data_IF_832402774878
#
_entry.id   IF_832402774878
#
_cell.length_a   1.000
_cell.length_b   1.000
_cell.length_c   1.000
_cell.angle_alpha   90.00
_cell.angle_beta   90.00
_cell.angle_gamma   90.00
#
_symmetry.space_group_name_H-M   'P 1'
#
loop_
_entity.id
_entity.type
_entity.pdbx_description
1 polymer ?
#
# COMPACT_ATOMS: atom_id res chain seq x y z
N UNK A 1 3.54 -0.32 -5.85
CA UNK A 1 3.97 -1.06 -4.02
C UNK A 1 3.18 -0.33 -3.48
N UNK A 2 2.33 -1.07 -2.79
CA UNK A 2 1.58 -0.40 -1.50
C UNK A 2 2.41 -0.95 -0.26
N UNK A 3 2.49 0.05 0.77
CA UNK A 3 2.94 -0.03 2.28
C UNK A 3 2.47 -1.32 2.72
N UNK A 4 3.19 -2.81 2.43
CA UNK A 4 2.63 -4.01 3.16
C UNK A 4 3.01 -3.50 4.59
N UNK A 5 2.23 -3.92 5.82
CA UNK A 5 2.23 -4.16 7.12
C UNK A 5 2.83 -5.62 7.65
N UNK A 6 3.85 -6.31 7.42
CA UNK A 6 4.36 -7.38 7.25
C UNK A 6 4.16 -7.94 8.77
N UNK A 7 3.33 -8.52 9.87
CA UNK A 7 2.74 -9.03 10.90
C UNK A 7 3.50 -10.81 10.73
N UNK A 8 5.15 -10.91 10.47
CA UNK A 8 5.16 -12.58 10.13
C UNK A 8 5.08 -13.00 11.04
N UNK A 9 4.26 -13.89 10.64
CA UNK A 9 4.53 -15.50 11.64
C UNK A 9 5.17 -16.74 10.60
N UNK A 10 5.91 -17.06 10.75
CA UNK A 10 6.28 -18.81 9.89
C UNK A 10 6.20 -20.10 9.63
N UNK A 11 5.58 -19.92 8.69
CA UNK A 11 5.64 -21.81 8.24
C UNK A 11 4.54 -22.66 8.64
N UNK A 12 3.07 -22.13 8.35
CA UNK A 12 2.15 -22.89 8.56
C UNK A 12 1.09 -22.76 6.98
N UNK A 13 0.57 -24.15 6.98
CA UNK A 13 -0.87 -23.84 5.73
C UNK A 13 -1.39 -22.84 6.22
N UNK A 14 -1.48 -21.80 5.50
CA UNK A 14 -2.90 -20.87 5.77
C UNK A 14 -3.76 -20.74 4.94
N UNK A 15 -4.98 -20.86 5.24
CA UNK A 15 -6.20 -20.87 4.62
C UNK A 15 -6.26 -19.28 4.76
N UNK A 16 -6.47 -18.62 3.24
CA UNK A 16 -6.70 -17.46 2.67
C UNK A 16 -8.17 -16.59 2.75
N UNK A 17 -8.78 -15.65 3.70
CA UNK A 17 -9.87 -15.51 2.94
C UNK A 17 -10.22 -13.99 2.66
N UNK A 18 -10.01 -13.68 1.31
CA UNK A 18 -10.17 -12.47 0.97
C UNK A 18 -11.87 -11.35 1.54
N UNK A 19 -12.09 -10.54 2.17
CA UNK A 19 -12.93 -9.86 2.97
C UNK A 19 -13.51 -8.58 2.20
N UNK A 20 -12.61 -7.96 1.19
CA UNK A 20 -13.20 -7.24 0.39
C UNK A 20 -11.97 -5.73 -0.02
N UNK A 21 -12.62 -4.90 -0.62
CA UNK A 21 -11.56 -4.41 -1.64
C UNK A 21 -13.09 -2.82 -1.63
N UNK A 22 -11.97 -1.74 -0.66
CA UNK A 22 -12.79 -0.32 -1.59
C UNK A 22 -11.42 0.13 -2.12
N UNK A 23 -12.35 0.40 -3.14
CA UNK A 23 -11.68 1.04 -4.63
C UNK A 23 -12.23 2.33 -5.02
N UNK A 24 -11.51 3.34 -4.80
CA UNK A 24 -11.85 4.93 -5.52
C UNK A 24 -10.89 4.97 -6.57
N UNK A 25 -10.87 6.72 -7.00
CA UNK A 25 -9.67 6.86 -8.30
C UNK A 25 -8.67 6.85 -7.87
N UNK A 26 -8.28 7.57 -6.45
CA UNK A 26 -6.86 7.13 -6.23
C UNK A 26 -6.46 6.63 -5.00
N UNK A 27 -7.53 5.69 -4.11
CA UNK A 27 -6.79 4.92 -3.30
C UNK A 27 -7.62 3.51 -3.36
N UNK A 28 -6.99 2.06 -3.06
CA UNK A 28 -7.58 0.96 -3.17
C UNK A 28 -6.74 0.87 -1.78
N UNK A 29 -7.75 0.03 -0.40
CA UNK A 29 -7.64 -1.16 0.27
C UNK A 29 -7.75 -2.35 0.39
N UNK A 30 -7.33 -3.11 0.58
CA UNK A 30 -7.82 -4.87 0.51
C UNK A 30 -7.70 -5.01 2.01
N UNK A 31 -8.77 -5.92 2.08
CA UNK A 31 -8.80 -6.86 3.71
C UNK A 31 -8.08 -8.15 3.48
N UNK A 32 -7.32 -9.12 3.52
CA UNK A 32 -7.12 -10.74 3.85
C UNK A 32 -7.30 -11.12 4.88
N UNK A 33 -7.93 -12.34 5.53
CA UNK A 33 -7.52 -12.72 6.99
C UNK A 33 -7.04 -13.80 6.32
N UNK A 34 -6.39 -14.59 7.61
CA UNK A 34 -5.67 -15.90 7.15
C UNK A 34 -5.91 -16.48 8.80
N UNK A 35 -5.74 -18.01 8.35
CA UNK A 35 -6.16 -19.06 9.41
C UNK A 35 -5.53 -20.51 9.26
N UNK A 36 -5.02 -21.19 9.95
CA UNK A 36 -4.65 -22.49 10.43
C UNK A 36 -5.04 -23.71 9.93
N UNK A 37 -6.71 -22.84 10.53
CA UNK A 37 -7.70 -23.81 10.23
C UNK A 37 -8.46 -23.74 8.78
N UNK A 38 -9.09 -24.92 8.09
CA UNK A 38 -10.20 -24.25 6.70
C UNK A 38 -10.95 -23.82 7.20
N UNK A 39 -11.91 -23.80 8.54
CA UNK A 39 -12.92 -23.42 8.96
C UNK A 39 -12.80 -22.07 9.62
N UNK A 40 -13.24 -21.42 8.44
CA UNK A 40 -12.81 -19.99 8.91
C UNK A 40 -14.00 -19.31 9.71
N UNK A 41 -13.20 -19.01 11.09
CA UNK A 41 -14.12 -18.29 11.74
C UNK A 41 -13.24 -16.90 13.04
N UNK A 42 -14.47 -15.70 13.54
CA UNK A 42 -13.40 -15.20 14.27
C UNK A 42 -12.78 -15.48 15.45
N UNK A 43 -12.46 -16.49 16.23
CA UNK A 43 -11.84 -17.24 16.90
C UNK A 43 -10.56 -18.18 16.42
N UNK A 44 -10.40 -18.40 15.05
CA UNK A 44 -8.73 -19.08 14.73
C UNK A 44 -8.80 -18.14 13.53
N UNK A 45 -9.00 -17.14 13.08
CA UNK A 45 -8.29 -16.10 12.31
C UNK A 45 -6.58 -16.05 13.41
N UNK A 46 -5.65 -15.96 12.55
CA UNK A 46 -4.15 -16.03 12.89
C UNK A 46 -3.45 -14.93 12.41
N UNK A 47 -4.11 -14.09 11.63
CA UNK A 47 -3.65 -12.52 11.54
C UNK A 47 -4.59 -12.36 10.05
N UNK A 48 -3.86 -11.06 9.90
CA UNK A 48 -5.13 -10.02 9.19
C UNK A 48 -4.07 -9.05 8.88
N UNK A 49 -3.97 -8.64 6.97
CA UNK A 49 -3.71 -8.27 6.57
C UNK A 49 -4.36 -7.02 5.83
N UNK A 50 -4.61 -5.68 6.13
CA UNK A 50 -4.88 -4.78 4.96
C UNK A 50 -3.68 -3.99 4.19
N UNK A 51 -3.85 -4.05 3.28
CA UNK A 51 -2.95 -3.70 1.81
C UNK A 51 -3.62 -2.24 1.66
N UNK A 52 -2.98 -1.12 1.70
CA UNK A 52 -3.30 0.10 1.30
C UNK A 52 -2.77 0.49 0.27
N UNK A 53 -3.15 0.78 -1.00
CA UNK A 53 -2.75 1.62 -2.14
C UNK A 53 -2.66 3.21 -2.42
N UNK A 54 -1.96 4.11 -2.34
CA UNK A 54 -2.60 5.30 -3.22
C UNK A 54 -1.51 5.63 -4.49
N UNK A 55 -2.41 6.56 -5.29
CA UNK A 55 -1.90 7.52 -5.82
C UNK A 55 -2.38 9.58 -5.79
N UNK A 56 -1.57 9.98 -5.79
CA UNK A 56 -1.92 11.87 -5.99
C UNK A 56 -1.41 11.69 -7.47
N UNK A 57 -2.04 13.06 -7.73
CA UNK A 57 -0.92 14.21 -9.17
C UNK A 57 -0.36 14.81 -8.30
N UNK A 58 1.12 14.96 -8.25
CA UNK A 58 2.20 16.24 -8.04
C UNK A 58 2.64 17.29 -9.15
N UNK A 59 2.48 18.60 -9.19
CA UNK A 59 2.88 19.01 -9.71
C UNK A 59 4.31 19.63 -9.21
N UNK A 60 5.25 19.65 -10.11
CA UNK A 60 6.81 20.09 -10.17
C UNK A 60 7.21 21.50 -11.15
N UNK A 61 7.69 22.04 -10.56
CA UNK A 61 8.76 23.25 -11.78
C UNK A 61 9.51 22.12 -12.64
N UNK A 62 9.48 22.14 -13.78
CA UNK A 62 10.48 21.33 -14.65
C UNK A 62 10.88 22.09 -15.96
N UNK A 63 10.73 23.45 -15.24
CA UNK A 63 12.05 24.19 -16.33
C UNK A 63 11.50 25.85 -16.18
N UNK A 64 12.52 26.77 -16.13
CA UNK A 64 12.52 28.11 -16.17
C UNK A 64 13.35 28.86 -17.63
N UNK A 65 12.58 28.68 -18.96
CA UNK A 65 13.37 28.71 -19.63
C UNK A 65 12.64 30.80 -20.07
N UNK A 66 13.43 31.10 -20.46
CA UNK A 66 13.47 32.92 -20.86
C UNK A 66 11.87 33.32 -21.41
N UNK A 67 11.20 32.29 -21.70
CA UNK A 67 9.39 32.68 -21.90
C UNK A 67 8.70 32.31 -20.68
N UNK A 68 8.87 31.93 -19.68
CA UNK A 68 8.51 31.56 -18.35
C UNK A 68 8.69 30.42 -17.18
N UNK A 69 7.90 29.63 -16.35
CA UNK A 69 8.22 28.80 -15.47
C UNK A 69 7.19 27.96 -16.25
N UNK A 70 7.40 26.43 -16.27
CA UNK A 70 6.99 25.19 -16.84
C UNK A 70 6.89 24.29 -15.82
N UNK A 71 5.43 23.74 -15.54
CA UNK A 71 4.66 22.95 -14.60
C UNK A 71 5.05 21.70 -15.12
N UNK A 72 5.16 20.68 -14.84
CA UNK A 72 4.95 19.13 -15.15
C UNK A 72 4.33 18.41 -13.96
N UNK A 73 3.31 17.70 -14.62
CA UNK A 73 2.34 16.72 -13.55
C UNK A 73 2.76 15.17 -13.92
N UNK A 74 3.01 14.68 -12.69
CA UNK A 74 3.43 13.40 -12.51
C UNK A 74 2.24 12.63 -11.85
N UNK A 75 2.26 11.39 -11.93
CA UNK A 75 1.54 10.62 -10.96
C UNK A 75 2.15 10.04 -9.78
N UNK A 76 2.16 10.24 -8.51
CA UNK A 76 3.14 9.81 -7.14
C UNK A 76 2.05 8.78 -6.86
N UNK A 77 3.21 7.93 -6.46
CA UNK A 77 2.32 6.19 -5.88
C UNK A 77 3.24 6.62 -4.35
N UNK A 78 2.47 5.77 -3.51
CA UNK A 78 3.07 5.02 -2.48
C UNK A 78 3.86 4.47 -2.61
N UNK A 79 4.80 3.43 -3.91
CA UNK A 79 5.75 3.09 -3.78
C UNK A 79 6.87 4.28 -3.96
N UNK A 80 6.57 5.28 -5.03
CA UNK A 80 7.54 6.50 -5.44
C UNK A 80 8.08 6.94 -3.93
N UNK A 81 7.72 6.64 -3.02
CA UNK A 81 8.25 7.29 -1.47
C UNK A 81 9.34 6.17 -1.64
N UNK A 82 10.22 6.13 -1.83
CA UNK A 82 11.30 5.72 -1.73
C UNK A 82 12.03 6.03 0.14
N UNK A 83 11.37 5.61 0.92
CA UNK A 83 11.50 5.59 2.43
C UNK A 83 12.62 5.59 2.29
N UNK A 84 13.70 7.34 2.95
CA UNK A 84 14.41 7.38 3.38
C UNK A 84 14.74 7.12 4.61
N UNK A 85 14.00 5.41 5.50
CA UNK A 85 14.60 5.35 6.91
C UNK A 85 15.98 5.94 7.06
N UNK A 86 16.41 7.11 7.52
CA UNK A 86 17.67 7.03 8.14
C UNK A 86 17.58 7.21 9.51
N UNK A 87 17.00 6.51 10.27
CA UNK A 87 17.02 6.70 11.56
C UNK A 87 18.48 7.25 12.26
N UNK A 88 17.79 8.25 12.46
CA UNK A 88 19.03 8.99 13.04
C UNK A 88 19.61 8.41 14.31
N UNK A 89 21.20 8.33 14.58
CA UNK A 89 21.57 7.55 15.37
C UNK A 89 21.79 8.46 16.48
#
# INVERSE_FOLDING_TARGET
MGEQAYFYLHNYREYSVYIGQIKKSRYNVDLNLYSYQNNFSKNNITSAIVLGTWHTRRYFLDGNEGSGFYWSEEELRCSDLKIRYNPKE
#
